data_IF_914524577781
#
_entry.id   IF_914524577781
#
_cell.length_a   1.000
_cell.length_b   1.000
_cell.length_c   1.000
_cell.angle_alpha   90.00
_cell.angle_beta   90.00
_cell.angle_gamma   90.00
#
_symmetry.space_group_name_H-M   'P 1'
#
loop_
_entity.id
_entity.type
_entity.pdbx_description
1 polymer ?
#
# COMPACT_ATOMS: atom_id res chain seq x y z
N UNK A 1 15.96 38.46 -78.86
CA UNK A 1 16.74 37.91 -77.75
C UNK A 1 16.22 37.86 -76.86
N UNK A 2 15.78 36.41 -76.00
CA UNK A 2 14.98 35.90 -75.29
C UNK A 2 16.26 36.00 -73.88
N UNK A 3 15.93 36.61 -72.71
CA UNK A 3 16.87 36.18 -71.64
C UNK A 3 16.28 34.83 -70.91
N UNK A 4 16.79 34.45 -70.63
CA UNK A 4 16.28 32.90 -69.53
C UNK A 4 16.95 33.27 -68.08
N UNK A 5 16.31 33.80 -67.24
CA UNK A 5 17.14 33.93 -65.74
C UNK A 5 16.33 32.68 -65.35
N UNK A 6 17.70 32.10 -64.69
CA UNK A 6 17.64 31.21 -64.40
C UNK A 6 17.43 31.52 -62.37
N UNK A 7 16.31 30.74 -61.88
CA UNK A 7 16.16 30.73 -60.37
C UNK A 7 17.18 29.90 -59.80
N UNK A 8 17.83 30.34 -58.79
CA UNK A 8 18.57 29.09 -57.80
C UNK A 8 17.59 29.28 -56.87
N UNK A 9 17.05 28.00 -56.26
CA UNK A 9 16.66 27.97 -55.21
C UNK A 9 17.67 27.33 -54.48
N UNK A 10 18.15 28.32 -53.29
CA UNK A 10 18.37 27.66 -52.29
C UNK A 10 18.00 26.58 -51.01
N UNK A 11 17.70 25.75 -51.40
CA UNK A 11 17.59 24.85 -50.13
C UNK A 11 18.56 24.95 -49.19
N UNK A 12 17.97 25.73 -47.97
CA UNK A 12 18.54 25.87 -46.67
C UNK A 12 18.00 24.90 -46.06
N UNK A 13 19.06 23.66 -45.89
CA UNK A 13 18.85 22.50 -45.12
C UNK A 13 18.87 22.71 -43.74
N UNK A 14 17.83 23.52 -42.86
CA UNK A 14 17.76 23.54 -41.45
C UNK A 14 18.45 22.20 -40.85
N UNK A 15 19.23 22.17 -40.21
CA UNK A 15 19.81 20.79 -39.63
C UNK A 15 19.11 21.03 -37.80
N UNK A 16 18.08 20.93 -37.59
CA UNK A 16 17.77 21.08 -36.18
C UNK A 16 18.67 19.78 -35.80
N UNK A 17 19.43 20.07 -35.32
CA UNK A 17 20.39 19.70 -34.03
C UNK A 17 18.99 19.47 -33.17
N UNK A 18 19.44 18.21 -33.19
CA UNK A 18 18.15 17.41 -31.55
C UNK A 18 19.20 17.57 -30.62
N UNK A 19 18.57 18.79 -29.88
CA UNK A 19 19.51 18.44 -28.47
C UNK A 19 20.28 16.78 -27.69
N UNK A 20 20.94 16.78 -27.28
CA UNK A 20 21.69 15.70 -26.57
C UNK A 20 20.72 15.39 -25.55
N UNK A 21 19.98 14.14 -25.41
CA UNK A 21 19.42 13.90 -24.34
C UNK A 21 20.40 14.24 -22.72
N UNK A 22 19.85 14.68 -21.82
CA UNK A 22 20.19 14.76 -20.05
C UNK A 22 19.77 13.95 -18.87
N UNK A 23 20.58 13.23 -18.44
CA UNK A 23 20.22 12.36 -17.34
C UNK A 23 20.12 14.00 -16.14
N UNK A 24 19.10 14.56 -15.38
CA UNK A 24 19.04 15.21 -14.89
C UNK A 24 19.38 14.65 -13.43
N UNK A 25 18.45 13.57 -12.51
CA UNK A 25 18.86 13.19 -11.71
C UNK A 25 18.56 11.42 -11.84
N UNK A 26 19.29 10.69 -10.41
CA UNK A 26 19.25 9.75 -10.19
C UNK A 26 18.91 9.14 -8.91
N UNK A 27 17.92 8.08 -9.16
CA UNK A 27 16.51 8.05 -7.56
C UNK A 27 16.64 6.31 -7.48
N UNK A 28 16.79 6.22 -6.19
CA UNK A 28 17.26 4.44 -6.27
C UNK A 28 16.28 4.36 -4.87
N UNK A 29 15.15 2.95 -4.94
CA UNK A 29 14.32 2.97 -4.00
C UNK A 29 14.27 1.14 -3.49
N UNK A 30 15.17 0.34 -3.05
CA UNK A 30 15.56 -0.88 -2.24
C UNK A 30 13.59 -1.35 -1.71
N UNK A 31 13.10 -1.92 -2.24
CA UNK A 31 12.11 -2.81 -1.90
C UNK A 31 12.32 -4.57 -1.53
N UNK A 32 11.67 -4.93 -0.96
CA UNK A 32 11.85 -6.44 -0.63
C UNK A 32 12.38 -7.35 -1.60
N UNK A 33 11.36 -6.95 -2.86
CA UNK A 33 11.49 -8.22 -4.29
C UNK A 33 12.06 -7.41 -4.84
N UNK A 34 12.42 -6.02 -4.78
CA UNK A 34 13.19 -5.04 -6.11
C UNK A 34 14.06 -4.15 -5.87
N UNK A 35 15.00 -3.91 -6.66
CA UNK A 35 15.18 -2.65 -6.87
C UNK A 35 14.83 -1.42 -7.41
N UNK A 36 14.52 -0.56 -7.46
CA UNK A 36 13.99 0.30 -8.89
C UNK A 36 14.92 1.86 -8.64
N UNK A 37 15.63 1.67 -10.06
CA UNK A 37 16.27 2.83 -10.23
C UNK A 37 15.24 3.90 -11.11
N UNK A 38 15.76 5.27 -11.04
CA UNK A 38 14.64 6.18 -11.97
C UNK A 38 15.70 6.90 -12.55
N UNK A 39 16.34 7.46 -13.59
CA UNK A 39 16.43 8.27 -14.24
C UNK A 39 15.60 9.33 -14.43
N UNK A 40 16.00 10.66 -14.37
CA UNK A 40 15.17 11.81 -14.66
C UNK A 40 15.79 12.52 -16.07
N UNK A 41 15.02 12.68 -16.77
CA UNK A 41 15.80 12.74 -17.77
C UNK A 41 15.31 14.14 -18.96
N UNK A 42 15.52 15.12 -19.49
CA UNK A 42 15.07 16.04 -20.00
C UNK A 42 14.14 15.95 -21.18
N UNK A 43 14.17 14.79 -21.50
CA UNK A 43 13.67 14.60 -23.40
C UNK A 43 13.29 13.40 -23.69
N UNK A 44 12.66 12.28 -24.58
CA UNK A 44 12.47 10.73 -24.61
C UNK A 44 14.13 10.35 -25.16
N UNK A 45 14.15 9.32 -24.81
CA UNK A 45 15.77 8.51 -25.04
C UNK A 45 15.79 7.18 -25.70
N UNK A 46 16.13 6.78 -26.76
CA UNK A 46 16.13 5.06 -26.77
C UNK A 46 17.07 4.67 -26.13
N UNK A 47 16.74 3.28 -25.59
CA UNK A 47 17.70 2.35 -24.43
C UNK A 47 17.54 1.20 -25.02
N UNK A 48 18.96 0.46 -24.39
CA UNK A 48 19.07 -1.12 -24.15
C UNK A 48 19.31 -1.32 -22.60
N UNK A 49 18.80 -2.93 -22.64
CA UNK A 49 19.20 -3.14 -21.57
C UNK A 49 19.50 -4.70 -21.53
N UNK A 50 20.95 -5.14 -21.19
CA UNK A 50 20.78 -6.40 -20.81
C UNK A 50 21.38 -7.10 -19.49
N UNK A 51 21.84 -8.30 -19.57
CA UNK A 51 22.32 -8.97 -18.49
C UNK A 51 23.62 -9.54 -18.42
N UNK A 52 24.70 -9.27 -18.10
CA UNK A 52 26.17 -10.16 -17.98
C UNK A 52 26.11 -10.85 -16.80
N UNK A 53 26.73 -11.76 -16.96
CA UNK A 53 27.02 -13.13 -16.51
C UNK A 53 28.32 -12.95 -15.56
N UNK A 54 28.88 -13.32 -14.04
CA UNK A 54 30.17 -13.43 -14.28
C UNK A 54 30.78 -12.33 -13.97
N UNK A 55 31.15 -11.39 -13.69
CA UNK A 55 30.46 -11.54 -12.44
C UNK A 55 28.63 -10.75 -12.99
N UNK A 56 27.57 -10.82 -11.88
CA UNK A 56 26.48 -10.61 -12.23
C UNK A 56 26.22 -9.00 -12.34
N UNK A 57 26.20 -8.56 -13.60
CA UNK A 57 25.91 -7.07 -14.15
C UNK A 57 24.20 -7.19 -14.77
N UNK A 58 24.07 -5.86 -14.75
CA UNK A 58 22.89 -5.58 -15.40
C UNK A 58 23.46 -4.07 -15.79
N UNK A 59 23.33 -3.64 -17.91
CA UNK A 59 23.59 -2.79 -18.08
C UNK A 59 22.66 -2.30 -18.70
N UNK A 60 22.95 -0.68 -19.16
CA UNK A 60 21.89 0.29 -19.54
C UNK A 60 22.74 1.17 -20.99
N UNK A 61 22.18 0.94 -22.05
CA UNK A 61 22.59 1.72 -22.91
C UNK A 61 21.88 2.86 -23.54
N UNK A 62 22.18 4.04 -23.03
CA UNK A 62 21.29 5.21 -23.22
C UNK A 62 21.80 6.13 -24.46
N UNK A 63 21.14 6.06 -25.51
CA UNK A 63 21.72 6.85 -26.91
C UNK A 63 21.84 7.92 -26.37
N UNK A 64 22.78 9.14 -27.46
CA UNK A 64 22.75 10.62 -27.48
C UNK A 64 22.25 11.19 -26.09
N UNK A 65 23.17 10.38 -24.89
CA UNK A 65 22.72 11.04 -23.88
C UNK A 65 24.07 11.24 -22.76
N UNK A 66 23.78 12.63 -22.24
CA UNK A 66 25.04 12.77 -21.31
C UNK A 66 24.45 12.42 -19.53
N UNK A 67 25.30 12.61 -18.71
CA UNK A 67 24.78 12.35 -17.62
C UNK A 67 25.77 13.78 -16.96
N UNK A 68 24.33 14.18 -16.23
CA UNK A 68 25.33 15.66 -15.74
C UNK A 68 24.65 15.96 -14.13
N UNK A 69 24.71 14.65 -13.73
CA UNK A 69 24.81 14.39 -12.19
C UNK A 69 26.09 13.27 -11.49
N UNK A 70 25.88 13.76 -10.36
CA UNK A 70 26.36 12.66 -9.71
C UNK A 70 25.73 11.48 -8.99
N UNK A 71 25.80 10.05 -9.45
CA UNK A 71 25.19 8.76 -9.17
C UNK A 71 25.66 8.88 -7.95
N UNK A 72 24.46 8.65 -6.59
CA UNK A 72 24.78 8.05 -5.10
C UNK A 72 24.74 6.86 -5.42
N UNK A 73 25.78 6.51 -4.40
CA UNK A 73 25.63 4.54 -4.38
C UNK A 73 24.98 4.18 -3.37
N UNK A 74 24.41 3.42 -3.91
CA UNK A 74 23.29 2.10 -3.81
C UNK A 74 23.64 2.03 -1.27
N UNK A 75 22.91 1.96 -0.85
CA UNK A 75 22.97 1.86 0.53
C UNK A 75 23.13 0.46 0.62
N UNK A 76 23.50 -0.22 1.94
CA UNK A 76 23.90 -1.24 2.47
C UNK A 76 22.71 -1.70 2.54
N UNK A 77 21.71 -1.46 2.65
CA UNK A 77 20.55 -2.55 3.24
C UNK A 77 19.71 -2.60 1.50
N UNK A 78 20.20 -2.42 0.23
CA UNK A 78 19.83 -2.81 -0.61
C UNK A 78 20.77 -4.17 -0.52
N UNK A 79 19.79 -5.01 -1.10
CA UNK A 79 19.89 -6.87 -1.16
C UNK A 79 20.42 -7.51 -2.50
N UNK A 80 20.21 -6.12 -3.74
CA UNK A 80 20.18 -6.44 -5.16
C UNK A 80 21.53 -5.43 -5.71
N UNK A 81 21.65 -4.47 -5.48
CA UNK A 81 22.46 -4.10 -6.12
C UNK A 81 23.85 -3.21 -5.00
N UNK A 82 25.21 -3.96 -5.51
CA UNK A 82 26.04 -3.35 -5.11
C UNK A 82 26.82 -2.10 -5.22
N UNK A 83 26.85 -1.70 -6.72
CA UNK A 83 26.85 -0.50 -6.79
C UNK A 83 26.63 -0.10 -8.42
N UNK A 84 26.55 1.56 -9.16
CA UNK A 84 26.58 1.64 -10.05
C UNK A 84 27.92 2.47 -10.44
N UNK A 85 28.49 2.22 -11.63
CA UNK A 85 29.23 3.25 -12.61
C UNK A 85 28.59 3.22 -13.98
N UNK A 86 29.22 4.03 -14.48
CA UNK A 86 29.00 4.59 -15.87
C UNK A 86 30.42 5.51 -16.43
N UNK A 87 29.73 5.56 -17.53
CA UNK A 87 30.92 5.99 -18.35
C UNK A 87 30.08 6.26 -19.89
N UNK A 88 30.91 7.55 -20.79
CA UNK A 88 30.51 8.16 -22.39
C UNK A 88 30.70 6.75 -22.55
N UNK A 89 30.14 6.84 -23.87
CA UNK A 89 30.19 5.13 -25.13
C UNK A 89 30.22 6.18 -26.71
N UNK A 90 30.97 5.68 -27.46
CA UNK A 90 31.05 6.34 -28.55
C UNK A 90 30.95 8.29 -28.96
N UNK A 91 31.49 8.98 -28.18
CA UNK A 91 31.19 10.38 -27.58
C UNK A 91 30.01 10.68 -27.65
N UNK A 92 29.27 9.93 -27.99
CA UNK A 92 27.45 10.65 -27.35
C UNK A 92 26.69 9.85 -26.63
N UNK A 93 27.14 8.27 -26.50
CA UNK A 93 26.21 7.33 -25.34
C UNK A 93 26.64 7.61 -23.92
N UNK A 94 25.74 6.90 -23.44
CA UNK A 94 25.74 7.10 -22.09
C UNK A 94 25.77 5.45 -21.76
N UNK A 95 26.47 4.65 -21.12
CA UNK A 95 26.57 3.34 -20.49
C UNK A 95 26.21 3.87 -19.02
N UNK A 96 25.42 2.88 -18.34
CA UNK A 96 25.38 2.52 -17.38
C UNK A 96 25.14 0.98 -16.82
N UNK A 97 26.28 0.81 -15.69
CA UNK A 97 26.07 -0.37 -15.29
C UNK A 97 26.09 -1.01 -13.63
N UNK A 98 24.63 -1.46 -13.73
CA UNK A 98 24.34 -1.91 -12.25
C UNK A 98 25.54 -3.40 -11.23
N UNK A 99 26.49 -3.41 -10.81
CA UNK A 99 26.92 -4.07 -10.30
C UNK A 99 26.26 -5.08 -9.25
N UNK A 100 25.55 -6.02 -9.27
CA UNK A 100 25.29 -7.13 -8.38
C UNK A 100 25.55 -8.11 -7.16
N UNK A 101 24.53 -7.53 -6.11
CA UNK A 101 25.26 -9.08 -5.28
C UNK A 101 24.60 -10.37 -5.31
N UNK A 102 23.49 -10.55 -6.48
CA UNK A 102 22.58 -11.77 -6.74
C UNK A 102 22.48 -11.61 -8.42
N UNK A 103 21.91 -12.85 -9.26
CA UNK A 103 21.00 -12.62 -10.34
C UNK A 103 19.70 -11.97 -10.17
N UNK A 104 19.36 -11.09 -11.30
CA UNK A 104 18.22 -9.95 -10.84
C UNK A 104 17.60 -10.73 -12.52
N UNK A 105 16.30 -10.32 -12.62
CA UNK A 105 15.70 -10.35 -13.74
C UNK A 105 15.09 -8.80 -13.73
N UNK A 106 15.95 -7.99 -14.71
CA UNK A 106 15.86 -6.71 -15.24
C UNK A 106 14.53 -6.74 -15.77
N UNK A 107 13.57 -5.32 -16.06
CA UNK A 107 13.07 -4.26 -16.59
C UNK A 107 13.16 -3.23 -16.49
N UNK A 108 12.62 -2.26 -17.60
CA UNK A 108 12.83 -1.17 -18.00
C UNK A 108 11.93 -0.47 -19.14
N UNK A 109 11.30 0.38 -18.61
CA UNK A 109 10.44 1.44 -19.38
C UNK A 109 10.74 3.12 -19.28
N UNK A 110 10.31 3.83 -20.17
CA UNK A 110 9.69 5.19 -20.21
C UNK A 110 8.67 5.83 -19.93
N UNK A 111 8.58 6.42 -18.81
CA UNK A 111 7.56 7.11 -18.93
C UNK A 111 7.59 8.56 -19.29
N UNK A 112 6.17 8.96 -19.68
CA UNK A 112 6.24 10.57 -20.39
C UNK A 112 5.94 11.25 -19.24
N UNK A 113 5.90 12.75 -19.33
CA UNK A 113 5.54 13.69 -18.41
C UNK A 113 4.62 13.61 -17.78
N UNK A 114 4.37 13.83 -16.52
CA UNK A 114 3.24 13.98 -15.31
C UNK A 114 3.06 15.19 -14.86
N UNK A 115 1.86 15.54 -14.16
CA UNK A 115 2.32 17.38 -13.32
C UNK A 115 2.86 16.95 -12.36
N UNK A 116 4.00 15.67 -11.25
CA UNK A 116 5.14 16.14 -10.68
C UNK A 116 6.03 16.12 -11.25
N UNK A 117 6.67 15.37 -12.52
CA UNK A 117 7.72 14.71 -13.68
C UNK A 117 8.18 14.81 -14.56
N UNK A 118 8.62 15.49 -14.99
CA UNK A 118 9.32 14.77 -16.87
C UNK A 118 9.44 13.98 -17.32
N UNK A 119 9.96 13.29 -18.25
CA UNK A 119 10.38 12.04 -18.62
C UNK A 119 11.25 11.40 -17.90
N UNK A 120 10.66 10.30 -17.58
CA UNK A 120 11.64 9.12 -16.88
C UNK A 120 11.99 7.98 -17.22
N UNK A 121 13.36 7.23 -17.23
CA UNK A 121 13.59 5.86 -17.43
C UNK A 121 13.35 5.44 -16.10
N UNK A 122 12.38 4.37 -16.22
CA UNK A 122 12.53 3.52 -14.89
C UNK A 122 13.22 1.96 -15.11
N UNK A 123 14.59 1.55 -14.09
CA UNK A 123 14.72 0.41 -14.23
C UNK A 123 14.47 -0.70 -13.45
N UNK A 124 13.89 -1.84 -13.15
CA UNK A 124 13.19 -2.12 -11.54
C UNK A 124 13.88 -3.89 -11.86
N UNK A 125 14.99 -3.70 -10.96
CA UNK A 125 15.82 -5.43 -10.78
C UNK A 125 15.22 -6.06 -9.99
N UNK A 126 14.24 -6.93 -10.52
CA UNK A 126 13.53 -8.13 -9.17
C UNK A 126 14.10 -9.06 -9.45
N UNK A 127 14.33 -9.17 -7.99
CA UNK A 127 14.94 -10.52 -7.48
C UNK A 127 14.21 -11.84 -8.52
N UNK A 128 15.48 -12.71 -9.05
CA UNK A 128 15.17 -14.00 -9.14
C UNK A 128 14.54 -14.96 -8.33
N UNK A 129 14.88 -14.92 -6.63
CA UNK A 129 14.40 -16.22 -5.85
C UNK A 129 13.16 -16.06 -5.33
N UNK A 130 12.22 -15.24 -5.57
CA UNK A 130 10.88 -14.32 -5.09
C UNK A 130 10.04 -15.26 -5.71
N UNK A 131 10.11 -15.44 -7.09
CA UNK A 131 9.51 -15.78 -7.59
C UNK A 131 9.11 -17.61 -7.14
N UNK A 132 9.90 -18.39 -7.01
CA UNK A 132 9.95 -19.62 -6.84
C UNK A 132 9.65 -19.66 -5.21
N UNK A 133 9.86 -19.16 -4.39
CA UNK A 133 9.53 -18.83 -3.08
C UNK A 133 7.91 -18.56 -2.79
N UNK A 134 7.28 -17.76 -3.35
CA UNK A 134 6.21 -17.34 -3.88
C UNK A 134 5.50 -18.46 -4.15
N UNK A 135 5.45 -19.54 -4.98
CA UNK A 135 5.02 -20.59 -5.42
C UNK A 135 4.95 -21.58 -4.37
N UNK A 136 5.77 -21.81 -3.92
CA UNK A 136 6.49 -22.76 -2.76
C UNK A 136 5.46 -22.41 -1.17
N UNK A 137 5.45 -20.85 -1.17
CA UNK A 137 4.66 -21.17 -0.22
C UNK A 137 3.20 -21.19 -0.22
N UNK A 138 2.64 -20.38 -1.14
CA UNK A 138 1.21 -20.35 -1.88
C UNK A 138 0.90 -22.20 -1.94
N UNK A 139 1.64 -23.27 -2.43
CA UNK A 139 1.39 -24.65 -2.28
C UNK A 139 0.98 -25.30 -0.39
N UNK A 140 2.34 -24.64 0.27
CA UNK A 140 1.68 -25.15 1.78
C UNK A 140 1.32 -24.01 2.37
N UNK A 141 0.72 -22.99 1.74
CA UNK A 141 -1.08 -22.46 2.56
C UNK A 141 -2.15 -23.07 2.40
N UNK A 142 -2.67 -23.80 1.46
CA UNK A 142 -3.31 -24.38 0.57
C UNK A 142 -3.52 -25.50 1.02
N UNK A 143 -2.58 -26.09 2.24
CA UNK A 143 -3.43 -27.54 3.14
C UNK A 143 -4.20 -27.02 4.22
N UNK A 144 -5.29 -27.96 4.44
CA UNK A 144 -6.49 -27.50 5.42
C UNK A 144 -5.82 -27.80 6.89
N UNK A 145 -5.56 -26.87 7.81
CA UNK A 145 -5.45 -26.70 9.16
C UNK A 145 -6.24 -27.21 10.02
N UNK A 146 -5.77 -28.22 10.89
CA UNK A 146 -6.07 -29.08 12.27
C UNK A 146 -7.47 -27.76 12.59
N UNK A 147 -8.67 -27.86 12.99
CA UNK A 147 -9.34 -27.04 13.69
C UNK A 147 -9.30 -26.78 14.83
N UNK A 148 -7.65 -27.13 15.79
CA UNK A 148 -7.50 -27.03 16.80
C UNK A 148 -7.06 -25.74 17.39
N UNK A 149 -6.72 -24.50 16.79
CA UNK A 149 -6.27 -23.53 17.26
C UNK A 149 -7.32 -22.30 16.71
N UNK A 150 -7.78 -21.38 17.69
CA UNK A 150 -8.01 -20.38 17.14
C UNK A 150 -6.84 -19.56 16.76
N UNK A 151 -7.25 -18.70 15.29
CA UNK A 151 -6.33 -17.80 14.86
C UNK A 151 -6.79 -16.27 15.11
N UNK A 152 -5.69 -15.75 15.24
CA UNK A 152 -5.31 -13.95 15.02
C UNK A 152 -6.38 -13.56 13.77
N UNK A 153 -7.09 -12.62 14.11
CA UNK A 153 -7.68 -11.38 13.22
C UNK A 153 -6.33 -10.60 12.78
N UNK A 154 -6.04 -10.51 11.09
CA UNK A 154 -5.60 -10.22 10.57
C UNK A 154 -5.81 -9.07 9.89
N UNK A 155 -4.94 -7.99 10.03
CA UNK A 155 -5.32 -6.35 9.36
C UNK A 155 -4.20 -6.36 9.29
N UNK A 156 -4.32 -5.95 7.28
CA UNK A 156 -3.51 -4.99 6.81
C UNK A 156 -3.76 -4.00 6.92
N UNK A 157 -1.96 -3.42 7.04
CA UNK A 157 -1.95 -1.76 6.92
C UNK A 157 -1.27 -1.11 5.60
N UNK A 158 -1.70 -0.59 5.24
CA UNK A 158 -1.53 0.23 4.01
C UNK A 158 -1.01 1.67 4.49
N UNK A 159 0.29 1.77 4.21
CA UNK A 159 1.14 3.48 3.76
C UNK A 159 0.53 3.84 2.28
N UNK A 160 -0.14 4.51 2.17
CA UNK A 160 -0.36 5.29 1.21
C UNK A 160 1.25 5.77 0.59
N UNK A 161 1.00 5.38 -0.63
CA UNK A 161 2.18 6.12 -1.66
C UNK A 161 3.41 5.58 -1.15
N UNK A 162 4.82 6.20 -1.32
CA UNK A 162 6.12 5.54 -1.31
C UNK A 162 6.68 5.04 -2.64
N UNK A 163 8.03 5.66 -2.27
CA UNK A 163 9.54 5.66 -3.04
C UNK A 163 8.80 7.05 -3.97
N UNK A 164 8.76 6.16 -5.56
CA UNK A 164 8.96 7.88 -6.46
C UNK A 164 7.92 8.72 -5.69
N UNK A 165 6.41 7.94 -5.41
CA UNK A 165 5.37 9.03 -4.91
C UNK A 165 5.33 9.74 -3.71
N UNK A 166 5.22 10.77 -3.42
CA UNK A 166 5.84 11.57 -2.20
C UNK A 166 4.26 11.65 -1.60
N UNK A 167 3.47 11.39 -2.17
CA UNK A 167 1.67 11.88 -2.05
C UNK A 167 2.08 13.37 -2.12
N UNK A 168 0.97 13.84 -1.44
CA UNK A 168 1.38 15.45 -0.79
C UNK A 168 2.05 16.21 -0.02
N UNK A 169 2.63 16.77 -0.39
CA UNK A 169 3.58 17.98 0.09
C UNK A 169 2.93 18.87 0.75
N UNK A 170 3.19 19.10 1.74
CA UNK A 170 2.73 20.24 2.72
C UNK A 170 3.47 21.18 3.01
N UNK A 171 3.24 22.22 2.86
CA UNK A 171 4.26 23.77 3.05
C UNK A 171 5.44 24.23 3.62
N UNK A 172 5.66 23.62 4.87
CA UNK A 172 6.90 23.08 5.35
C UNK A 172 7.82 21.84 4.41
N UNK A 173 7.19 21.45 3.50
CA UNK A 173 7.95 20.05 2.64
C UNK A 173 7.81 18.47 3.31
N UNK A 174 6.77 18.68 4.37
CA UNK A 174 6.27 17.12 4.79
C UNK A 174 5.99 16.18 3.82
N UNK A 175 6.41 15.21 3.26
CA UNK A 175 5.64 14.59 2.22
C UNK A 175 4.96 13.58 2.91
N UNK A 176 3.78 13.67 2.17
CA UNK A 176 2.57 12.43 2.55
C UNK A 176 3.25 10.57 3.31
N UNK A 177 4.09 10.09 2.27
CA UNK A 177 4.48 9.01 2.38
C UNK A 177 5.23 9.23 3.60
N UNK A 178 6.14 9.69 4.03
CA UNK A 178 6.68 9.67 5.23
C UNK A 178 5.77 9.62 6.70
N UNK A 179 5.22 10.73 6.31
CA UNK A 179 4.18 10.56 7.78
C UNK A 179 3.08 9.38 7.57
N UNK A 180 2.56 9.21 6.60
CA UNK A 180 1.75 7.80 6.35
C UNK A 180 2.60 6.59 6.89
N UNK A 181 3.37 6.20 6.25
CA UNK A 181 4.43 5.43 6.79
C UNK A 181 5.01 5.39 8.51
N UNK A 182 4.86 6.71 9.01
CA UNK A 182 5.32 6.16 10.56
C UNK A 182 3.97 6.27 11.20
N UNK A 183 2.50 6.84 11.02
CA UNK A 183 1.58 6.74 11.87
C UNK A 183 1.20 5.00 11.37
N UNK A 184 0.97 4.17 9.87
CA UNK A 184 1.20 2.93 10.20
C UNK A 184 1.98 1.90 11.09
N UNK A 185 3.17 2.72 11.62
CA UNK A 185 4.31 2.05 12.52
C UNK A 185 3.69 1.76 13.40
N UNK A 186 3.31 2.94 14.19
CA UNK A 186 2.69 3.15 15.16
C UNK A 186 1.05 2.45 15.40
N UNK A 187 0.43 2.60 13.95
CA UNK A 187 -0.81 1.21 14.13
C UNK A 187 -0.41 -0.11 14.63
N UNK A 188 0.74 -0.15 13.42
CA UNK A 188 1.24 -1.73 13.58
C UNK A 188 1.80 -2.21 14.94
N UNK A 189 2.31 -1.34 15.79
CA UNK A 189 2.70 -1.34 17.24
C UNK A 189 1.53 -2.03 17.87
N UNK A 190 0.63 -1.16 18.01
CA UNK A 190 -0.83 -1.05 18.85
C UNK A 190 -1.95 -2.16 18.80
N UNK A 191 -1.58 -3.20 17.20
CA UNK A 191 -2.10 -3.74 17.25
C UNK A 191 -1.76 -5.43 17.76
N UNK A 192 0.02 -5.45 17.66
CA UNK A 192 0.79 -6.21 17.85
C UNK A 192 0.28 -6.09 19.54
N UNK A 193 0.33 -5.10 20.34
CA UNK A 193 -0.03 -5.58 21.70
C UNK A 193 -1.03 -5.34 21.71
N UNK A 194 -2.65 -5.78 20.83
CA UNK A 194 -3.35 -6.48 21.09
C UNK A 194 -4.35 -7.71 20.83
N UNK A 195 -4.47 -8.01 21.83
CA UNK A 195 -4.45 -9.84 22.25
C UNK A 195 -5.15 -10.12 20.83
N UNK A 196 -5.25 -11.22 20.04
CA UNK A 196 -5.89 -11.63 19.51
C UNK A 196 -6.14 -11.19 17.91
N UNK A 197 -5.20 -9.60 17.74
CA UNK A 197 -5.15 -9.80 16.60
C UNK A 197 -3.49 -9.44 16.04
N UNK A 198 -3.33 -9.33 14.87
CA UNK A 198 -1.61 -9.39 14.15
C UNK A 198 -1.74 -8.45 12.92
N UNK A 199 -1.17 -7.13 12.60
CA UNK A 199 -0.84 -6.69 11.62
C UNK A 199 0.15 -7.36 10.57
N UNK A 200 -0.31 -6.76 9.33
CA UNK A 200 0.29 -7.21 8.06
C UNK A 200 0.62 -5.78 7.64
N UNK A 201 1.64 -5.84 7.56
CA UNK A 201 2.17 -4.29 6.62
C UNK A 201 2.69 -4.32 4.67
N UNK A 202 1.32 -3.88 4.35
CA UNK A 202 1.79 -3.85 2.63
C UNK A 202 2.90 -3.36 2.11
N UNK A 203 3.54 -1.96 2.74
CA UNK A 203 4.72 -1.72 2.78
C UNK A 203 5.45 -1.51 4.62
N UNK A 204 6.76 -1.67 3.78
CA UNK A 204 8.03 -1.59 5.44
C UNK A 204 8.71 -0.25 5.52
N UNK A 205 8.80 0.45 4.22
CA UNK A 205 9.69 1.15 4.02
C UNK A 205 9.34 2.13 3.17
N UNK A 206 10.25 3.57 2.58
CA UNK A 206 9.87 3.79 1.56
C UNK A 206 10.33 3.67 -0.12
N UNK A 207 9.31 3.20 -0.66
CA UNK A 207 9.15 2.23 -1.71
C UNK A 207 7.68 2.29 -2.11
N UNK A 208 7.30 2.46 -3.58
CA UNK A 208 6.17 2.15 -4.29
C UNK A 208 5.92 0.92 -4.57
N UNK A 209 4.68 0.60 -3.67
CA UNK A 209 3.31 -0.74 -4.22
C UNK A 209 2.22 0.09 -4.90
N UNK A 210 2.12 -0.47 -6.51
CA UNK A 210 1.31 -0.61 -7.10
C UNK A 210 -0.34 -0.46 -6.67
N UNK A 211 -1.12 0.25 -6.45
CA UNK A 211 -2.34 -0.20 -5.93
C UNK A 211 -3.30 -1.58 -6.07
N UNK A 212 -2.82 -1.74 -7.51
CA UNK A 212 -3.56 -3.49 -7.17
C UNK A 212 -2.63 -4.36 -6.58
N UNK A 213 -1.37 -4.46 -6.52
CA UNK A 213 -0.27 -5.21 -5.82
C UNK A 213 -0.52 -4.84 -4.09
N UNK A 214 -1.39 -3.66 -3.25
CA UNK A 214 -1.62 -3.45 -2.03
C UNK A 214 -2.62 -4.58 -1.62
N UNK A 215 -3.72 -4.55 -2.24
CA UNK A 215 -4.84 -5.62 -2.61
C UNK A 215 -4.26 -6.93 -2.48
N UNK A 216 -3.52 -7.51 -3.45
CA UNK A 216 -3.08 -8.32 -3.58
C UNK A 216 -2.42 -9.16 -2.20
N UNK A 217 -1.18 -8.29 -1.70
CA UNK A 217 -1.06 -8.19 -0.50
C UNK A 217 -1.71 -8.72 0.72
N UNK A 218 -2.49 -7.97 0.81
CA UNK A 218 -3.81 -8.45 1.79
C UNK A 218 -4.23 -9.72 1.72
N UNK A 219 -4.72 -9.81 0.66
CA UNK A 219 -5.01 -11.49 0.13
C UNK A 219 -4.51 -12.72 0.89
N UNK A 220 -2.81 -12.25 -0.01
CA UNK A 220 -2.12 -13.60 -0.23
C UNK A 220 -2.09 -13.97 1.91
N UNK A 221 -2.29 -13.08 2.79
CA UNK A 221 -2.17 -12.68 4.01
C UNK A 221 -3.09 -13.17 4.67
N UNK A 222 -4.64 -13.42 3.97
CA UNK A 222 -5.85 -13.51 4.54
C UNK A 222 -6.38 -12.47 5.64
N UNK A 223 -5.84 -11.53 5.30
CA UNK A 223 -7.05 -10.47 5.83
C UNK A 223 -7.72 -10.40 6.29
N UNK A 224 -8.66 -10.47 7.83
CA UNK A 224 -9.80 -9.94 7.58
C UNK A 224 -10.41 -8.49 8.04
N UNK A 225 -9.58 -7.47 7.30
CA UNK A 225 -9.38 -5.92 7.24
C UNK A 225 -8.22 -5.13 6.72
N UNK A 226 -8.28 -4.33 5.85
CA UNK A 226 -7.92 -3.77 5.05
C UNK A 226 -8.28 -2.32 5.65
N UNK A 227 -6.98 -1.55 5.82
CA UNK A 227 -7.07 -0.12 6.13
C UNK A 227 -5.53 0.79 5.48
N UNK A 228 -6.13 1.52 5.06
CA UNK A 228 -5.37 2.48 3.81
C UNK A 228 -5.40 3.54 4.93
N UNK A 229 -4.10 4.12 4.48
CA UNK A 229 -3.69 5.59 5.44
C UNK A 229 -3.12 6.54 4.87
N UNK A 230 -3.61 7.88 4.24
CA UNK A 230 -4.03 9.00 3.92
C UNK A 230 -3.12 10.04 4.98
N UNK A 231 -3.11 11.25 4.43
CA UNK A 231 -2.83 12.53 5.05
C UNK A 231 -2.92 13.71 3.79
N UNK A 232 -3.85 13.17 2.91
CA UNK A 232 -3.67 14.10 1.22
C UNK A 232 -4.19 15.73 1.90
N UNK A 233 -4.00 16.43 0.31
CA UNK A 233 -4.02 18.01 0.59
C UNK A 233 -5.86 18.04 0.46
N UNK A 234 -6.34 19.50 0.59
CA UNK A 234 -7.42 19.80 0.03
C UNK A 234 -7.32 21.28 -0.53
N UNK A 235 -8.03 21.78 -1.99
CA UNK A 235 -7.72 22.83 -2.84
C UNK A 235 -7.76 24.17 -1.73
N UNK A 236 -8.92 23.89 -0.35
CA UNK A 236 -8.70 25.25 0.74
C UNK A 236 -8.25 24.66 1.82
N UNK A 237 -6.98 25.40 2.37
CA UNK A 237 -5.94 24.66 3.12
C UNK A 237 -6.48 25.38 4.96
N UNK A 238 -7.90 25.89 4.86
CA UNK A 238 -8.87 25.92 6.34
C UNK A 238 -9.39 24.34 6.22
N UNK A 239 -9.25 23.46 5.19
CA UNK A 239 -9.74 22.70 5.92
C UNK A 239 -9.03 21.27 6.35
N UNK A 240 -9.32 20.61 7.36
CA UNK A 240 -9.12 19.70 8.45
C UNK A 240 -10.09 19.12 9.27
N UNK A 241 -8.95 18.65 9.89
CA UNK A 241 -9.56 16.80 10.80
C UNK A 241 -9.94 15.92 9.94
N UNK A 242 -9.68 14.56 10.74
CA UNK A 242 -10.06 13.11 9.87
C UNK A 242 -11.29 13.04 8.92
N UNK A 243 -11.26 12.53 8.33
CA UNK A 243 -11.89 11.59 7.44
C UNK A 243 -12.25 9.64 7.25
N UNK A 244 -13.31 9.12 7.34
CA UNK A 244 -13.11 7.96 6.68
C UNK A 244 -13.23 7.59 5.20
N UNK A 245 -13.12 7.42 4.35
CA UNK A 245 -13.68 6.46 2.94
C UNK A 245 -14.18 4.80 2.86
N UNK A 246 -14.96 4.23 2.36
CA UNK A 246 -15.06 3.24 1.89
C UNK A 246 -15.39 3.37 0.25
N UNK A 247 -15.12 2.35 -0.39
CA UNK A 247 -15.86 1.92 -1.88
C UNK A 247 -17.10 2.29 -2.09
N UNK A 248 -16.96 3.22 -3.26
CA UNK A 248 -18.41 3.10 -3.56
C UNK A 248 -18.43 2.73 -4.89
N UNK A 249 -19.49 1.96 -5.55
CA UNK A 249 -19.81 1.21 -7.24
C UNK A 249 -20.32 2.07 -7.83
N UNK A 250 -21.39 2.96 -7.24
CA UNK A 250 -22.28 4.39 -7.61
C UNK A 250 -21.92 5.42 -7.89
N UNK A 251 -20.86 5.98 -8.30
CA UNK A 251 -20.82 7.43 -7.90
C UNK A 251 -20.04 7.76 -6.65
N UNK A 252 -19.76 8.98 -6.30
CA UNK A 252 -19.26 9.25 -4.80
C UNK A 252 -20.06 10.04 -4.04
N UNK A 253 -20.04 10.12 -2.84
CA UNK A 253 -20.92 10.73 -1.41
C UNK A 253 -20.98 12.27 -1.71
N UNK A 254 -20.32 13.08 -2.17
CA UNK A 254 -19.27 14.61 -2.34
C UNK A 254 -18.78 14.54 -4.03
N UNK A 255 -18.67 16.05 -4.25
CA UNK A 255 -17.51 15.79 -5.35
C UNK A 255 -16.08 16.00 -4.68
N UNK A 256 -15.95 16.35 -3.54
CA UNK A 256 -14.63 16.06 -2.94
C UNK A 256 -14.04 14.95 -2.27
N UNK A 257 -15.05 13.96 -2.41
CA UNK A 257 -14.32 12.20 -2.24
C UNK A 257 -14.09 11.91 -3.77
N UNK A 258 -15.03 12.65 -4.86
CA UNK A 258 -15.04 11.94 -6.10
C UNK A 258 -13.37 12.50 -6.70
N UNK A 259 -13.13 13.68 -6.28
CA UNK A 259 -11.88 14.54 -7.15
C UNK A 259 -11.03 13.54 -5.87
N UNK A 260 -10.96 13.44 -4.42
CA UNK A 260 -10.08 12.69 -3.78
C UNK A 260 -9.80 11.23 -4.24
N UNK A 261 -10.66 10.49 -4.82
CA UNK A 261 -10.25 9.52 -5.38
C UNK A 261 -9.89 8.97 -6.67
N UNK A 262 -9.76 10.50 -7.44
CA UNK A 262 -9.25 10.52 -8.57
C UNK A 262 -7.61 10.70 -8.47
N UNK A 263 -7.49 11.36 -7.56
CA UNK A 263 -5.99 11.74 -7.08
C UNK A 263 -5.12 10.43 -6.80
N UNK A 264 -5.94 9.88 -6.08
CA UNK A 264 -5.16 8.77 -5.55
C UNK A 264 -4.78 7.57 -6.28
N UNK A 265 -5.90 7.92 -7.43
CA UNK A 265 -5.93 6.29 -8.17
C UNK A 265 -5.09 7.08 -9.28
N UNK A 266 -4.08 8.10 -9.60
CA UNK A 266 -3.61 8.33 -10.03
C UNK A 266 -1.95 8.43 -9.86
N UNK A 267 -2.45 7.64 -8.60
CA UNK A 267 -0.79 7.31 -8.30
C UNK A 267 0.43 6.49 -8.71
N UNK A 268 -0.45 5.16 -9.02
CA UNK A 268 -0.02 4.23 -10.36
C UNK A 268 0.82 4.94 -10.88
N UNK A 269 0.53 5.94 -12.32
CA UNK A 269 1.16 7.15 -12.78
C UNK A 269 2.56 7.49 -12.49
N UNK A 270 2.37 8.21 -10.65
CA UNK A 270 3.06 8.49 -10.42
C UNK A 270 4.29 7.76 -9.71
N UNK A 271 3.69 6.51 -9.25
CA UNK A 271 4.93 5.66 -8.86
C UNK A 271 5.15 4.82 -10.05
N UNK A 272 5.02 5.19 -11.09
CA UNK A 272 5.80 4.42 -12.19
C UNK A 272 5.65 2.96 -12.44
N UNK A 273 3.90 2.52 -12.62
CA UNK A 273 3.85 1.22 -12.70
C UNK A 273 3.56 0.91 -14.45
N UNK A 274 3.92 -0.42 -15.12
CA UNK A 274 4.13 -0.85 -15.78
C UNK A 274 2.61 -1.38 -16.23
N UNK A 275 1.85 -0.62 -17.83
CA UNK A 275 0.60 -1.08 -18.16
C UNK A 275 0.68 -2.14 -18.20
N UNK A 276 1.86 -2.90 -18.56
CA UNK A 276 1.86 -4.70 -18.96
C UNK A 276 1.56 -5.55 -17.95
N UNK A 277 1.40 -4.93 -16.60
CA UNK A 277 0.87 -5.58 -15.21
C UNK A 277 -0.60 -5.72 -15.26
N UNK A 278 -1.14 -6.10 -16.35
CA UNK A 278 -2.92 -6.43 -16.42
C UNK A 278 -3.12 -7.98 -16.71
N UNK A 279 -2.41 -8.51 -16.06
CA UNK A 279 -2.77 -10.12 -15.37
C UNK A 279 -3.45 -10.04 -14.38
N UNK A 280 -5.09 -9.84 -14.62
CA UNK A 280 -6.08 -10.26 -13.25
C UNK A 280 -7.42 -10.11 -14.33
N UNK A 281 -7.94 -9.69 -15.28
CA UNK A 281 -9.13 -9.28 -16.06
C UNK A 281 -10.46 -10.34 -15.52
N UNK A 282 -9.95 -11.87 -15.47
CA UNK A 282 -10.73 -13.07 -15.57
C UNK A 282 -11.47 -13.27 -14.14
N UNK A 283 -11.49 -12.63 -13.02
CA UNK A 283 -11.80 -13.31 -11.92
C UNK A 283 -12.59 -11.94 -11.15
N UNK A 284 -13.54 -10.82 -12.11
CA UNK A 284 -13.94 -9.95 -11.48
C UNK A 284 -15.66 -10.45 -12.28
N UNK A 285 -15.96 -11.31 -12.17
CA UNK A 285 -17.62 -11.95 -12.88
C UNK A 285 -18.41 -12.58 -12.07
N UNK A 286 -17.84 -13.36 -10.58
CA UNK A 286 -18.68 -13.76 -9.76
C UNK A 286 -18.49 -13.21 -8.33
N UNK A 287 -18.54 -11.95 -8.26
CA UNK A 287 -18.28 -11.28 -7.12
C UNK A 287 -19.59 -10.17 -6.58
N UNK A 288 -20.25 -10.50 -6.94
CA UNK A 288 -21.30 -9.59 -6.96
C UNK A 288 -22.18 -9.45 -5.81
N UNK A 289 -22.55 -10.62 -5.37
CA UNK A 289 -23.08 -10.77 -3.91
C UNK A 289 -22.22 -10.66 -2.76
N UNK A 290 -21.19 -11.16 -3.01
CA UNK A 290 -19.76 -11.23 -1.87
C UNK A 290 -19.75 -9.70 -1.70
N UNK A 291 -19.41 -9.05 -2.74
CA UNK A 291 -19.09 -7.50 -2.47
C UNK A 291 -20.44 -6.98 -1.71
N UNK A 292 -21.54 -7.22 -1.55
CA UNK A 292 -22.53 -6.17 -0.85
C UNK A 292 -22.36 -6.21 0.48
N UNK A 293 -22.01 -7.21 0.98
CA UNK A 293 -21.65 -7.86 2.48
C UNK A 293 -20.58 -6.97 2.75
N UNK A 294 -19.67 -7.13 1.80
CA UNK A 294 -18.08 -6.68 2.39
C UNK A 294 -18.41 -5.00 2.80
N UNK A 295 -18.72 -4.41 1.60
CA UNK A 295 -19.46 -2.89 1.81
C UNK A 295 -19.71 -2.39 2.99
N UNK A 296 -20.84 -3.13 3.32
CA UNK A 296 -22.06 -2.78 4.74
C UNK A 296 -20.94 -2.83 6.02
N UNK A 297 -19.90 -4.18 6.09
CA UNK A 297 -18.86 -4.37 6.94
C UNK A 297 -17.66 -3.42 6.87
N UNK A 298 -17.03 -3.00 5.71
CA UNK A 298 -16.11 -1.38 5.62
C UNK A 298 -17.18 -0.29 6.19
N UNK A 299 -18.37 -0.46 5.54
CA UNK A 299 -19.41 0.97 6.09
C UNK A 299 -19.45 1.00 8.04
N UNK A 300 -19.57 -0.39 8.50
CA UNK A 300 -19.36 -0.20 9.82
C UNK A 300 -18.85 0.19 10.79
N UNK A 301 -17.40 -0.54 10.38
CA UNK A 301 -16.11 -0.49 10.63
C UNK A 301 -15.46 0.74 10.57
N UNK A 302 -15.80 1.14 9.07
CA UNK A 302 -15.33 2.73 9.13
C UNK A 302 -15.97 3.75 10.08
N UNK A 303 -17.33 3.46 10.30
CA UNK A 303 -17.69 4.29 11.37
C UNK A 303 -17.68 4.31 12.47
N UNK A 304 -17.01 2.71 12.88
CA UNK A 304 -16.36 3.21 14.65
C UNK A 304 -15.33 3.61 14.27
N UNK A 305 -14.05 3.79 13.44
CA UNK A 305 -12.86 4.42 13.14
C UNK A 305 -13.28 5.73 13.47
N UNK A 306 -14.10 6.51 12.44
CA UNK A 306 -14.08 7.45 12.48
C UNK A 306 -14.94 8.16 13.73
N UNK A 307 -15.27 7.25 14.75
CA UNK A 307 -16.17 7.51 15.96
C UNK A 307 -15.06 8.15 17.29
N UNK A 308 -13.91 7.09 16.61
CA UNK A 308 -12.75 7.08 17.77
C UNK A 308 -11.70 8.05 17.61
N UNK A 309 -11.87 8.72 16.15
CA UNK A 309 -10.57 9.94 15.54
C UNK A 309 -11.52 10.67 15.67
N UNK A 310 -12.31 10.70 16.11
CA UNK A 310 -13.15 12.48 16.33
C UNK A 310 -12.45 12.51 18.00
N UNK A 311 -12.03 11.40 19.11
CA UNK A 311 -12.06 12.07 20.15
C UNK A 311 -10.60 12.15 20.24
N UNK A 312 -9.51 12.25 18.84
CA UNK A 312 -8.23 12.90 19.09
C UNK A 312 -8.41 14.42 18.81
N UNK A 313 -9.27 14.26 17.52
CA UNK A 313 -9.14 15.50 17.11
C UNK A 313 -10.63 15.95 16.26
N UNK A 314 -10.62 17.36 15.33
CA UNK A 314 -11.83 17.25 14.94
C UNK A 314 -11.71 16.33 13.53
N UNK A 315 -13.28 16.23 13.37
CA UNK A 315 -13.38 14.99 12.20
C UNK A 315 -14.01 15.95 10.94
N UNK A 316 -13.27 15.59 9.71
CA UNK A 316 -14.03 16.79 8.22
C UNK A 316 -15.13 16.83 7.54
N UNK A 317 -15.96 15.28 8.45
CA UNK A 317 -16.96 14.97 7.95
C UNK A 317 -17.19 13.71 8.72
N UNK A 318 -18.91 13.49 9.66
CA UNK A 318 -19.07 13.19 10.43
C UNK A 318 -19.42 12.29 10.35
N UNK A 319 -19.62 11.54 8.61
CA UNK A 319 -20.16 10.10 8.38
C UNK A 319 -19.27 9.39 7.57
N UNK A 320 -19.05 8.43 7.23
CA UNK A 320 -17.92 7.62 6.38
C UNK A 320 -18.52 8.44 5.18
N UNK A 321 -17.36 8.67 4.33
CA UNK A 321 -17.76 9.22 2.39
C UNK A 321 -17.85 7.85 1.69
N UNK A 322 -18.15 7.74 0.55
CA UNK A 322 -18.00 6.67 -0.37
C UNK A 322 -17.54 7.24 -2.27
N UNK A 323 -16.20 6.48 -2.15
CA UNK A 323 -16.10 7.39 -3.59
C UNK A 323 -15.32 6.02 -4.72
N UNK A 324 -14.79 6.04 -5.25
CA UNK A 324 -14.32 4.87 -6.51
C UNK A 324 -12.77 4.72 -6.58
N UNK A 325 -12.54 4.47 -5.12
CA UNK A 325 -11.13 4.23 -4.73
C UNK A 325 -10.43 2.85 -4.97
N UNK A 326 -9.48 3.36 -5.96
CA UNK A 326 -8.91 1.81 -6.65
C UNK A 326 -8.22 1.00 -5.64
N UNK A 327 -7.30 1.85 -4.25
CA UNK A 327 -7.23 1.00 -3.79
C UNK A 327 -8.14 0.35 -2.28
N UNK A 328 -9.50 0.34 -2.37
CA UNK A 328 -10.20 -0.12 -1.80
C UNK A 328 -10.75 -1.47 -2.36
N UNK A 329 -10.86 -1.55 -3.81
CA UNK A 329 -11.38 -2.81 -4.29
C UNK A 329 -10.82 -4.18 -4.10
N UNK A 330 -11.44 -4.41 -2.95
CA UNK A 330 -11.16 -5.82 -2.47
C UNK A 330 -13.10 -6.45 -2.98
N UNK A 331 -12.88 -7.58 -3.31
CA UNK A 331 -14.24 -8.48 -3.41
C UNK A 331 -14.53 -9.07 -1.74
N UNK A 332 -13.93 -9.51 -0.94
CA UNK A 332 -13.99 -10.42 -0.30
C UNK A 332 -13.19 -9.60 1.26
N UNK A 333 -12.47 -8.81 1.08
CA UNK A 333 -12.21 -8.06 2.47
C UNK A 333 -12.42 -6.47 2.82
N UNK A 334 -12.98 -6.83 3.89
CA UNK A 334 -13.67 -5.25 4.04
C UNK A 334 -12.60 -4.09 4.45
N UNK A 335 -12.86 -3.38 3.65
CA UNK A 335 -11.78 -2.00 3.31
C UNK A 335 -11.92 -0.68 3.59
N UNK A 336 -10.94 0.27 4.37
CA UNK A 336 -11.66 1.41 4.78
C UNK A 336 -10.20 2.45 4.17
N UNK A 337 -10.32 3.65 3.66
CA UNK A 337 -9.39 4.86 3.58
C UNK A 337 -9.50 5.61 4.74
N UNK A 338 -8.71 5.73 5.16
CA UNK A 338 -8.36 7.22 6.42
C UNK A 338 -7.66 8.02 5.98
N UNK A 339 -8.24 9.51 5.99
CA UNK A 339 -7.27 10.36 5.73
C UNK A 339 -7.21 10.80 7.52
N UNK A 340 -6.19 10.84 7.68
CA UNK A 340 -5.72 11.02 9.19
C UNK A 340 -5.52 12.77 9.61
N UNK A 341 -5.47 13.23 8.79
CA UNK A 341 -5.89 15.14 8.21
C UNK A 341 -5.31 15.50 7.13
N UNK A 342 -5.25 16.89 6.37
CA UNK A 342 -5.22 17.55 5.66
C UNK A 342 -3.60 18.17 6.09
N UNK A 343 -2.49 17.73 4.81
CA UNK A 343 -1.06 18.25 4.71
C UNK A 343 -1.49 19.52 4.43
N UNK A 344 -2.35 20.02 3.33
CA UNK A 344 -2.56 21.73 2.95
C UNK A 344 -2.60 22.19 4.10
N UNK A 345 -3.33 21.81 5.49
CA UNK A 345 -3.29 22.63 6.11
C UNK A 345 -2.42 22.97 6.96
N UNK A 346 -1.71 23.89 7.31
CA UNK A 346 -0.76 24.18 8.71
C UNK A 346 -0.38 23.53 9.34
N UNK A 347 -1.51 23.91 10.35
CA UNK A 347 -1.84 23.27 11.94
C UNK A 347 -1.63 22.06 11.30
N UNK A 348 -2.74 21.35 10.83
CA UNK A 348 -2.39 20.11 10.69
C UNK A 348 -1.15 19.43 10.12
N UNK A 349 -0.04 19.62 9.15
CA UNK A 349 0.69 19.26 8.87
C UNK A 349 1.88 19.55 10.19
N UNK A 350 1.81 20.47 11.24
CA UNK A 350 2.67 20.31 12.21
C UNK A 350 1.96 18.86 13.40
N UNK A 351 0.82 19.18 13.39
CA UNK A 351 0.21 18.05 14.42
C UNK A 351 0.99 16.73 13.74
N UNK A 352 0.54 16.46 12.15
CA UNK A 352 1.12 15.13 11.67
C UNK A 352 2.99 14.83 11.97
N UNK A 353 3.10 16.03 12.04
CA UNK A 353 4.78 15.69 12.34
C UNK A 353 5.03 15.16 13.72
N UNK A 354 4.31 15.38 14.52
CA UNK A 354 4.21 15.16 16.08
C UNK A 354 3.79 13.67 16.14
N UNK A 355 5.08 13.00 16.67
CA UNK A 355 5.29 11.43 17.29
C UNK A 355 4.15 11.02 18.21
N UNK A 356 3.95 12.01 19.20
CA UNK A 356 2.43 11.58 20.07
C UNK A 356 1.51 11.98 19.28
N UNK A 357 1.32 12.56 18.60
CA UNK A 357 -0.03 12.71 17.63
C UNK A 357 0.05 11.33 16.72
N UNK A 358 0.63 11.11 16.25
CA UNK A 358 0.71 10.15 14.92
C UNK A 358 0.75 9.02 16.02
N UNK A 359 0.87 8.68 17.35
CA UNK A 359 0.21 7.39 18.04
C UNK A 359 -0.67 7.74 19.10
N UNK A 360 -1.26 8.90 19.33
CA UNK A 360 -2.76 9.51 19.50
C UNK A 360 -3.72 8.71 18.11
N UNK A 361 -3.50 9.39 16.74
CA UNK A 361 -4.16 8.72 15.76
C UNK A 361 -4.30 7.34 15.99
N UNK A 362 -3.42 6.39 15.55
CA UNK A 362 -2.79 4.86 15.89
C UNK A 362 -4.00 4.31 16.78
N UNK A 363 -3.97 4.91 17.92
CA UNK A 363 -4.62 4.03 19.36
C UNK A 363 -5.69 4.47 19.00
N UNK A 364 -6.54 5.58 18.73
CA UNK A 364 -7.95 5.54 18.13
C UNK A 364 -8.54 4.62 16.73
N UNK A 365 -7.59 4.20 15.73
CA UNK A 365 -8.00 3.59 14.34
C UNK A 365 -8.30 1.80 15.39
N UNK A 366 -7.10 1.47 15.98
CA UNK A 366 -7.24 0.01 16.87
C UNK A 366 -8.02 0.35 17.69
N UNK A 367 -8.79 1.08 18.69
CA UNK A 367 -9.96 1.51 19.24
C UNK A 367 -10.93 1.01 18.31
N UNK A 368 -11.56 1.86 17.12
CA UNK A 368 -12.36 1.56 16.12
C UNK A 368 -12.35 0.16 15.63
N UNK A 369 -11.67 -0.20 15.42
CA UNK A 369 -11.11 -1.89 14.50
C UNK A 369 -12.04 -2.70 15.71
N UNK A 370 -11.34 -2.25 17.09
CA UNK A 370 -12.10 -3.39 18.57
C UNK A 370 -12.95 -3.10 18.32
N UNK A 371 -13.89 -1.81 18.08
CA UNK A 371 -14.94 -1.64 18.79
C UNK A 371 -15.85 -2.30 17.38
N UNK A 372 -15.42 -2.72 16.40
CA UNK A 372 -16.49 -3.02 15.30
C UNK A 372 -16.48 -4.85 15.46
N UNK A 373 -14.96 -5.20 15.36
CA UNK A 373 -14.78 -6.82 15.95
C UNK A 373 -15.21 -7.31 17.18
N UNK A 374 -15.47 -6.61 18.14
CA UNK A 374 -16.35 -7.14 19.51
C UNK A 374 -17.09 -7.96 19.44
N UNK A 375 -18.11 -7.42 17.82
CA UNK A 375 -19.39 -8.19 17.54
C UNK A 375 -19.74 -9.03 16.20
N UNK A 376 -18.60 -8.74 15.28
CA UNK A 376 -18.36 -8.85 13.97
C UNK A 376 -17.00 -9.63 13.66
N UNK A 377 -16.37 -10.55 14.72
CA UNK A 377 -15.26 -11.44 14.69
C UNK A 377 -15.58 -12.38 13.97
N UNK A 378 -14.71 -12.89 12.86
CA UNK A 378 -15.00 -13.90 12.03
C UNK A 378 -15.11 -15.01 12.82
N UNK A 379 -15.67 -16.13 12.45
CA UNK A 379 -15.58 -17.73 13.13
C UNK A 379 -14.24 -17.88 13.29
N UNK A 380 -13.57 -18.92 13.99
CA UNK A 380 -12.37 -19.08 14.08
C UNK A 380 -11.28 -18.63 14.68
N UNK A 381 -11.31 -17.05 14.85
CA UNK A 381 -10.64 -16.32 15.17
C UNK A 381 -11.12 -16.40 16.85
N UNK A 382 -9.92 -15.76 17.44
CA UNK A 382 -9.20 -15.53 18.96
C UNK A 382 -10.36 -14.64 19.40
N UNK A 383 -11.08 -13.52 18.65
CA UNK A 383 -11.84 -12.56 18.99
C UNK A 383 -13.46 -13.18 18.80
N UNK A 384 -13.46 -13.81 17.61
CA UNK A 384 -15.31 -14.41 17.84
C UNK A 384 -15.45 -15.29 18.94
N UNK A 385 -14.13 -16.22 19.36
CA UNK A 385 -14.42 -16.75 20.52
C UNK A 385 -14.86 -16.10 21.89
N UNK A 386 -15.34 -14.57 22.08
CA UNK A 386 -15.50 -14.22 23.65
C UNK A 386 -17.51 -14.84 23.42
N UNK A 387 -17.66 -15.18 22.29
CA UNK A 387 -19.05 -15.53 22.70
C UNK A 387 -19.39 -17.33 21.73
N UNK A 388 -20.35 -18.01 22.47
CA UNK A 388 -20.62 -19.21 21.81
C UNK A 388 -21.73 -19.72 22.37
N UNK A 389 -22.56 -19.92 21.00
CA UNK A 389 -23.79 -20.10 21.32
C UNK A 389 -24.38 -21.85 20.87
N UNK A 390 -24.28 -22.17 22.01
CA UNK A 390 -24.55 -23.65 22.55
C UNK A 390 -25.35 -24.50 22.11
N UNK A 391 -24.97 -25.36 21.12
CA UNK A 391 -25.49 -26.62 19.94
C UNK A 391 -25.67 -27.98 20.94
N UNK A 392 -26.05 -28.73 20.09
CA UNK A 392 -26.64 -30.19 20.33
C UNK A 392 -24.62 -30.97 20.62
N UNK A 393 -24.77 -31.49 21.67
CA UNK A 393 -23.41 -32.04 22.11
C UNK A 393 -22.25 -31.31 22.84
N UNK A 394 -22.84 -29.84 22.71
CA UNK A 394 -21.91 -28.96 23.78
C UNK A 394 -21.76 -29.35 25.32
N UNK A 395 -20.85 -29.34 25.57
CA UNK A 395 -20.18 -29.37 26.93
C UNK A 395 -19.52 -27.91 27.64
N UNK A 396 -20.43 -27.77 28.98
CA UNK A 396 -19.37 -26.24 29.39
C UNK A 396 -17.42 -26.75 29.68
N UNK A 397 -17.11 -27.67 29.79
CA UNK A 397 -15.47 -28.46 30.19
C UNK A 397 -14.96 -28.46 28.37
N UNK A 398 -16.00 -28.61 27.77
CA UNK A 398 -15.75 -29.11 26.21
C UNK A 398 -15.26 -27.34 25.65
N UNK A 399 -16.41 -26.55 25.65
CA UNK A 399 -16.64 -25.63 24.94
C UNK A 399 -15.10 -24.60 25.82
N UNK A 400 -14.87 -24.94 27.37
CA UNK A 400 -13.58 -24.44 28.10
C UNK A 400 -12.17 -24.89 27.39
N UNK A 401 -12.20 -25.69 27.30
CA UNK A 401 -10.84 -26.14 26.29
C UNK A 401 -11.12 -26.04 25.37
N UNK A 402 -11.65 -25.78 24.27
CA UNK A 402 -11.90 -25.56 22.94
C UNK A 402 -11.20 -23.89 22.50
N UNK A 403 -11.61 -22.97 23.91
CA UNK A 403 -11.28 -21.67 23.73
C UNK A 403 -10.01 -21.44 24.68
N UNK A 404 -9.31 -22.37 25.20
CA UNK A 404 -8.19 -22.38 26.17
C UNK A 404 -8.57 -21.16 27.65
N UNK A 405 -10.03 -21.66 28.31
CA UNK A 405 -10.44 -20.68 29.21
C UNK A 405 -10.55 -21.96 30.54
N UNK A 406 -10.71 -21.50 32.14
CA UNK A 406 -11.18 -22.33 32.76
C UNK A 406 -12.56 -22.35 33.09
N UNK A 407 -13.03 -23.97 33.61
CA UNK A 407 -14.15 -23.57 33.52
C UNK A 407 -14.81 -22.71 34.33
N UNK A 408 -14.16 -22.68 35.66
CA UNK A 408 -14.50 -21.83 36.38
C UNK A 408 -14.84 -20.48 35.85
N UNK A 409 -13.63 -19.77 34.83
CA UNK A 409 -13.46 -17.91 34.86
C UNK A 409 -14.78 -18.45 33.45
N UNK A 410 -15.22 -19.30 32.33
CA UNK A 410 -16.19 -19.58 31.86
C UNK A 410 -17.62 -19.85 32.55
N UNK A 411 -17.86 -20.50 33.62
CA UNK A 411 -19.12 -20.19 34.91
C UNK A 411 -19.40 -18.67 35.34
N UNK A 412 -18.28 -18.45 35.39
CA UNK A 412 -18.04 -16.94 36.23
C UNK A 412 -18.46 -16.00 35.33
N UNK A 413 -18.05 -16.08 34.43
CA UNK A 413 -18.67 -14.80 32.98
C UNK A 413 -19.53 -14.80 32.69
N UNK A 414 -20.70 -16.44 32.64
CA UNK A 414 -21.82 -16.43 32.42
C UNK A 414 -22.76 -16.50 33.59
N UNK A 415 -22.30 -16.47 35.36
CA UNK A 415 -23.25 -16.31 36.05
C UNK A 415 -23.54 -17.77 36.16
N UNK A 416 -22.69 -18.70 36.17
CA UNK A 416 -23.61 -20.31 36.14
C UNK A 416 -23.31 -20.79 36.96
N UNK A 417 -24.33 -21.06 38.11
CA UNK A 417 -24.50 -22.18 39.24
C UNK A 417 -24.02 -23.38 39.27
N UNK A 418 -24.70 -24.30 37.86
CA UNK A 418 -23.59 -25.63 37.74
C UNK A 418 -23.13 -25.78 36.13
N UNK A 419 -23.12 -26.73 35.60
CA UNK A 419 -23.29 -27.23 33.93
C UNK A 419 -24.19 -26.97 33.08
N UNK A 420 -25.28 -26.93 34.23
CA UNK A 420 -26.59 -26.98 32.69
C UNK A 420 -26.29 -25.54 31.95
N UNK A 421 -26.69 -25.70 30.51
CA UNK A 421 -26.63 -25.34 29.08
C UNK A 421 -27.83 -25.82 28.45
N UNK A 422 -28.76 -25.02 27.67
CA UNK A 422 -29.43 -24.54 26.81
C UNK A 422 -29.02 -24.53 25.33
N UNK A 423 -29.81 -25.65 24.45
CA UNK A 423 -29.50 -24.97 22.98
C UNK A 423 -29.85 -23.96 22.63
N UNK A 424 -28.44 -23.31 21.74
CA UNK A 424 -29.56 -21.50 21.02
C UNK A 424 -28.49 -20.54 22.65
N UNK A 425 -28.31 -21.13 23.55
CA UNK A 425 -27.85 -20.15 24.62
C UNK A 425 -26.81 -19.76 24.23
N UNK A 426 -26.17 -18.36 24.54
CA UNK A 426 -25.00 -17.76 24.07
C UNK A 426 -24.07 -17.74 25.43
N UNK A 427 -23.20 -18.03 25.60
CA UNK A 427 -22.06 -18.01 26.50
C UNK A 427 -20.95 -16.87 26.13
N UNK A 428 -20.82 -15.88 27.02
CA UNK A 428 -19.61 -15.35 26.86
C UNK A 428 -18.16 -15.66 27.59
N UNK A 429 -17.52 -15.97 26.75
CA UNK A 429 -16.12 -15.94 26.34
C UNK A 429 -15.06 -15.16 27.13
N UNK A 430 -14.85 -15.87 28.68
CA UNK A 430 -14.29 -14.57 29.13
C UNK A 430 -12.59 -14.32 28.52
N UNK A 431 -11.92 -13.23 28.37
CA UNK A 431 -10.01 -13.13 27.90
C UNK A 431 -9.82 -13.37 29.22
N UNK A 432 -8.40 -14.00 29.09
CA UNK A 432 -7.24 -14.55 30.01
C UNK A 432 -7.04 -13.02 30.79
N UNK A 433 -7.35 -12.69 31.82
CA UNK A 433 -6.84 -11.64 32.74
C UNK A 433 -5.51 -12.49 32.98
N UNK A 434 -4.53 -11.81 32.14
CA UNK A 434 -2.84 -12.41 32.63
C UNK A 434 -3.20 -12.23 33.94
N UNK A 435 -2.20 -12.76 34.89
CA UNK A 435 -1.70 -12.15 36.04
C UNK A 435 -0.37 -12.16 36.05
#
# INVERSE_FOLDING_TARGET
MRIIAALILSTVACTCLAKQAAVENVRMWPAPDRTRIVFDINGPLEHTLFVLNNPARVVVDLRDTSLGVKVDRPTDADKLLQGIRHASRNHRDLRVVFDLRKPVRPRSFLLKPNKQYGYRLVVDLYDKGDVTKSLKETIKRSAPRSPSKLRDLIIAIDAGHGGEDPGTIGRKGTREKDVVLAIAKELKQQIQNTHGMRPVMVRRGDYYVGLRRRMKIAREHRADLFVSIHADSFKDPRVRGSSVYVLSRNGASSEAARWLAEQENAADLVGGVSLDDKDDLLASVLLDLSQTATLSASTDVGTNVLKQLGTTGKTHKRRVQRAGFMVLKSPDIPSILVETAFLSNPSEEKRLRNRAQQRKIAKAMVAGVKGYFKHNAPPGTRLAGRSHTITRGDTLGAIAGYYGVSLRDLRKANALKGSDIKIGQVLEIPTFSGG
#
